data_IF_470555741766
#
_entry.id   IF_470555741766
#
_cell.length_a   1.000
_cell.length_b   1.000
_cell.length_c   1.000
_cell.angle_alpha   90.00
_cell.angle_beta   90.00
_cell.angle_gamma   90.00
#
_symmetry.space_group_name_H-M   'P 1'
#
loop_
_entity.id
_entity.type
_entity.pdbx_description
1 polymer ?
#
# COMPACT_ATOMS: atom_id res chain seq x y z
N UNK A 1 -13.85 1.28 21.72
CA UNK A 1 -13.78 0.77 20.44
C UNK A 1 -14.23 -0.61 20.05
N UNK A 2 -15.40 -0.81 19.20
CA UNK A 2 -15.32 -2.72 19.58
C UNK A 2 -14.34 -3.35 18.49
N UNK A 3 -14.12 -4.47 18.50
CA UNK A 3 -13.44 -5.36 17.40
C UNK A 3 -14.30 -5.05 16.35
N UNK A 4 -15.56 -5.17 15.80
CA UNK A 4 -15.98 -4.72 14.29
C UNK A 4 -15.66 -3.33 14.08
N UNK A 5 -15.61 -2.21 14.33
CA UNK A 5 -15.22 -0.73 14.45
C UNK A 5 -13.77 -1.00 14.26
N UNK A 6 -12.98 -1.84 15.06
CA UNK A 6 -11.47 -2.04 14.40
C UNK A 6 -11.20 -2.84 12.92
N UNK A 7 -11.71 -3.47 13.01
CA UNK A 7 -11.50 -4.14 11.66
C UNK A 7 -12.08 -3.57 10.21
N UNK A 8 -13.25 -2.90 10.25
CA UNK A 8 -13.87 -2.00 9.60
C UNK A 8 -12.70 -0.76 9.24
N UNK A 9 -12.55 -0.19 10.24
CA UNK A 9 -11.46 1.00 10.21
C UNK A 9 -10.28 0.46 9.60
N UNK A 10 -9.76 -0.78 10.13
CA UNK A 10 -8.39 -1.16 9.32
C UNK A 10 -8.74 -1.67 7.98
N UNK A 11 -9.77 -2.08 7.66
CA UNK A 11 -10.24 -2.85 5.58
C UNK A 11 -10.01 -0.89 4.75
N UNK A 12 -11.03 0.02 6.07
CA UNK A 12 -11.07 1.45 5.11
C UNK A 12 -9.63 2.00 4.89
N UNK A 13 -8.33 1.89 5.83
CA UNK A 13 -7.30 1.88 5.65
C UNK A 13 -6.64 1.69 4.17
N UNK A 14 -6.62 0.28 4.50
CA UNK A 14 -6.07 -0.68 3.76
C UNK A 14 -6.70 -0.30 1.79
N UNK A 15 -8.40 -0.07 1.84
CA UNK A 15 -8.85 0.52 0.45
C UNK A 15 -8.57 1.75 0.27
N UNK A 16 -8.39 2.78 1.35
CA UNK A 16 -7.52 4.03 0.92
C UNK A 16 -6.63 4.22 0.04
N UNK A 17 -5.03 3.40 0.79
CA UNK A 17 -4.14 3.08 0.58
C UNK A 17 -3.35 2.32 -0.74
N UNK A 18 -4.91 1.27 -1.31
CA UNK A 18 -5.16 0.64 -2.55
C UNK A 18 -5.59 1.99 -3.54
N UNK A 19 -6.18 3.23 -3.10
CA UNK A 19 -6.74 3.97 -4.45
C UNK A 19 -5.83 4.97 -4.54
N UNK A 20 -5.19 5.40 -3.32
CA UNK A 20 -4.50 6.47 -3.42
C UNK A 20 -3.24 6.73 -3.95
N UNK A 21 -1.82 5.29 -3.60
CA UNK A 21 -1.13 4.94 -4.21
C UNK A 21 -0.99 4.75 -5.32
N UNK A 22 -2.24 4.27 -6.03
CA UNK A 22 -2.16 3.49 -7.97
C UNK A 22 -2.50 4.93 -8.51
N UNK A 23 -3.52 6.09 -7.98
CA UNK A 23 -3.22 7.41 -8.78
C UNK A 23 -2.03 8.04 -8.22
N UNK A 24 -1.00 7.80 -7.36
CA UNK A 24 0.29 7.94 -6.88
C UNK A 24 1.01 7.65 -7.74
N UNK A 25 1.07 6.78 -8.37
CA UNK A 25 1.86 5.91 -9.19
C UNK A 25 1.36 6.60 -10.67
N UNK A 26 0.26 6.46 -11.34
CA UNK A 26 -0.30 6.64 -12.07
C UNK A 26 0.33 8.16 -12.63
N UNK A 27 0.14 9.33 -11.60
CA UNK A 27 0.40 10.68 -11.23
C UNK A 27 1.75 11.09 -11.74
N UNK A 28 3.00 10.15 -10.59
CA UNK A 28 4.17 9.92 -11.27
C UNK A 28 4.56 9.88 -12.53
N UNK A 29 3.72 8.81 -13.53
CA UNK A 29 4.13 8.68 -14.42
C UNK A 29 4.11 9.66 -15.71
N UNK A 30 3.03 10.45 -15.37
CA UNK A 30 2.58 11.38 -15.90
C UNK A 30 3.30 12.48 -15.93
N UNK A 31 3.66 12.86 -14.21
CA UNK A 31 5.09 13.93 -14.49
C UNK A 31 6.37 14.01 -15.22
N UNK A 32 6.45 12.45 -14.76
CA UNK A 32 8.17 11.94 -15.42
C UNK A 32 7.76 12.03 -16.57
N UNK A 33 6.52 11.69 -17.67
CA UNK A 33 6.69 11.87 -19.12
C UNK A 33 6.40 13.53 -19.63
N UNK A 34 6.14 14.39 -18.57
CA UNK A 34 6.03 15.67 -18.71
C UNK A 34 7.18 16.49 -19.01
N UNK A 35 8.20 16.02 -17.79
CA UNK A 35 9.31 16.44 -17.70
C UNK A 35 10.43 15.87 -19.02
N UNK A 36 10.16 14.60 -19.55
CA UNK A 36 10.72 14.63 -20.34
C UNK A 36 10.22 15.19 -22.33
N UNK A 37 9.28 15.43 -22.42
CA UNK A 37 8.29 16.45 -23.33
C UNK A 37 9.34 17.50 -23.10
N UNK A 38 9.47 18.03 -21.97
CA UNK A 38 9.64 19.18 -21.71
C UNK A 38 11.52 19.48 -21.69
N UNK A 39 12.24 17.85 -22.18
CA UNK A 39 13.19 18.00 -21.99
C UNK A 39 14.11 18.29 -20.76
N UNK A 40 13.62 18.08 -19.66
CA UNK A 40 14.27 18.55 -18.45
C UNK A 40 14.84 17.28 -17.99
N UNK A 41 14.32 15.95 -18.42
CA UNK A 41 15.03 15.33 -18.20
C UNK A 41 15.43 13.64 -18.93
N UNK A 42 16.12 13.54 -19.16
CA UNK A 42 16.69 11.77 -19.96
C UNK A 42 15.81 10.67 -18.84
N UNK A 43 15.11 10.16 -19.60
CA UNK A 43 14.34 9.58 -18.55
C UNK A 43 14.76 8.07 -18.92
N UNK A 44 15.60 6.74 -18.46
CA UNK A 44 15.67 5.54 -18.13
C UNK A 44 14.17 4.85 -19.01
N UNK A 45 13.33 5.43 -18.56
CA UNK A 45 11.73 4.93 -18.95
C UNK A 45 10.75 5.89 -19.68
N UNK A 46 10.82 5.25 -20.93
CA UNK A 46 9.70 6.25 -21.46
C UNK A 46 8.64 5.57 -22.28
N UNK A 47 7.61 6.31 -22.60
CA UNK A 47 7.00 5.93 -23.26
C UNK A 47 6.03 4.62 -23.10
N UNK A 48 5.82 3.74 -24.03
CA UNK A 48 4.88 2.27 -23.58
C UNK A 48 5.69 1.68 -22.66
N UNK A 49 6.73 1.52 -23.23
CA UNK A 49 7.56 0.55 -21.90
C UNK A 49 7.33 1.68 -20.12
N UNK A 50 7.41 2.57 -20.22
CA UNK A 50 6.97 3.57 -18.87
C UNK A 50 5.31 3.80 -17.96
N UNK A 51 4.95 3.12 -18.88
CA UNK A 51 3.54 2.35 -18.76
C UNK A 51 3.36 1.12 -18.46
N UNK A 52 3.78 0.53 -19.33
CA UNK A 52 3.96 -0.97 -18.74
C UNK A 52 4.24 -1.45 -17.66
N UNK A 53 5.42 -0.18 -16.96
CA UNK A 53 6.09 -1.10 -15.74
C UNK A 53 4.80 -0.39 -14.90
N UNK A 54 4.47 1.11 -15.03
CA UNK A 54 3.73 1.73 -13.84
C UNK A 54 2.54 0.57 -13.75
N UNK A 55 2.04 -0.10 -14.89
CA UNK A 55 0.65 -1.04 -14.66
C UNK A 55 1.20 -2.25 -13.67
N UNK A 56 2.40 -2.68 -14.07
CA UNK A 56 3.05 -3.64 -13.26
C UNK A 56 2.75 -3.13 -11.55
N UNK A 57 3.59 -1.79 -11.31
CA UNK A 57 3.81 -1.55 -10.41
C UNK A 57 2.12 -1.59 -9.43
N UNK A 58 1.31 -0.99 -9.99
CA UNK A 58 0.00 -0.79 -9.59
C UNK A 58 -0.77 -2.11 -9.14
N UNK A 59 -0.71 -3.11 -10.36
CA UNK A 59 -1.03 -4.44 -10.03
C UNK A 59 -0.08 -5.10 -9.10
N UNK A 60 1.25 -4.72 -9.00
CA UNK A 60 1.62 -5.80 -7.90
C UNK A 60 1.31 -4.58 -5.87
N UNK A 61 0.77 -3.82 -6.28
CA UNK A 61 0.46 -2.70 -5.38
C UNK A 61 -1.16 -3.29 -4.80
N UNK A 62 -1.97 -3.07 -5.35
CA UNK A 62 -3.23 -4.05 -5.60
C UNK A 62 -3.62 -5.47 -4.98
N UNK A 63 -2.77 -6.33 -5.69
CA UNK A 63 -2.00 -7.32 -5.01
C UNK A 63 -1.76 -7.63 -3.54
N UNK A 64 -0.87 -6.46 -3.39
CA UNK A 64 -0.31 -6.79 -1.67
C UNK A 64 -1.52 -6.01 -0.71
N UNK A 65 -2.02 -4.80 -1.09
CA UNK A 65 -3.03 -4.31 -0.62
C UNK A 65 -4.29 -5.28 -0.26
N UNK A 66 -5.06 -6.17 -1.79
CA UNK A 66 -5.15 -6.96 -1.36
C UNK A 66 -5.07 -8.62 -0.81
N UNK A 67 -3.83 -8.72 -0.18
CA UNK A 67 -3.56 -10.07 0.07
C UNK A 67 -3.26 -9.32 2.00
N UNK A 68 -2.90 -8.58 2.15
CA UNK A 68 -3.12 -7.61 3.45
C UNK A 68 -4.31 -7.40 4.09
N UNK A 69 -5.16 -7.33 3.24
CA UNK A 69 -6.79 -7.30 3.55
C UNK A 69 -7.27 -9.35 4.39
N UNK A 70 -6.60 -9.63 3.53
CA UNK A 70 -7.02 -10.79 3.76
C UNK A 70 -6.22 -11.68 5.09
N UNK A 71 -4.92 -11.12 5.24
CA UNK A 71 -3.92 -11.46 6.27
C UNK A 71 -4.38 -10.24 7.61
N UNK A 72 -5.08 -9.17 7.32
CA UNK A 72 -4.99 -8.34 8.53
C UNK A 72 -6.22 -9.46 9.80
N UNK A 73 -7.04 -10.59 9.64
CA UNK A 73 -8.33 -10.89 9.94
C UNK A 73 -7.53 -12.48 10.27
N UNK A 74 -6.21 -12.70 9.38
CA UNK A 74 -6.05 -14.27 9.99
C UNK A 74 -5.58 -14.53 11.30
N UNK A 75 -6.01 -15.83 11.44
CA UNK A 75 -5.54 -16.78 13.11
C UNK A 75 -4.11 -17.42 12.44
N UNK A 76 -4.13 -17.36 11.46
CA UNK A 76 -2.81 -18.14 11.26
C UNK A 76 -1.52 -17.48 11.38
N UNK A 77 -0.09 -18.31 11.64
CA UNK A 77 0.78 -17.23 11.74
C UNK A 77 1.59 -16.76 10.86
N UNK A 78 2.85 -15.87 11.23
CA UNK A 78 3.49 -15.08 9.99
C UNK A 78 3.18 -15.51 8.53
N UNK A 79 3.30 -17.08 8.02
CA UNK A 79 2.94 -17.53 6.82
C UNK A 79 1.96 -16.72 6.03
N UNK A 80 1.08 -16.51 6.66
CA UNK A 80 -0.26 -15.68 6.23
C UNK A 80 -0.52 -14.55 6.48
N UNK A 81 0.16 -14.00 7.67
CA UNK A 81 -0.09 -12.63 7.78
C UNK A 81 1.50 -11.36 7.18
N UNK A 82 2.38 -12.16 6.80
CA UNK A 82 3.48 -11.20 6.04
C UNK A 82 2.69 -10.10 4.91
N UNK A 83 2.37 -10.34 4.01
CA UNK A 83 1.44 -9.56 3.21
C UNK A 83 1.01 -7.86 3.89
N UNK A 84 0.75 -8.21 5.21
CA UNK A 84 -0.01 -7.24 6.12
C UNK A 84 1.33 -6.50 6.66
N UNK A 85 2.14 -7.18 7.17
CA UNK A 85 3.79 -6.52 7.79
C UNK A 85 4.43 -5.84 6.75
N UNK A 86 4.18 -6.47 5.39
CA UNK A 86 4.99 -5.39 4.43
C UNK A 86 4.17 -4.90 4.24
N UNK A 87 2.78 -4.45 3.80
CA UNK A 87 2.25 -3.08 3.60
C UNK A 87 2.57 -2.34 4.82
N UNK A 88 2.54 -2.49 5.82
CA UNK A 88 2.76 -1.52 7.18
C UNK A 88 4.24 -1.48 6.78
N UNK A 89 5.12 -2.13 6.64
CA UNK A 89 6.51 -1.43 6.10
C UNK A 89 6.84 -0.74 5.33
N UNK A 90 6.04 -0.56 4.44
CA UNK A 90 6.14 0.60 2.97
C UNK A 90 6.05 1.50 3.74
N UNK A 91 4.97 1.41 4.52
CA UNK A 91 3.74 2.91 4.69
C UNK A 91 4.67 3.47 5.86
N UNK A 92 5.56 2.85 6.57
CA UNK A 92 6.18 3.51 8.00
C UNK A 92 7.25 4.67 7.25
N UNK A 93 7.60 4.55 5.87
CA UNK A 93 9.09 5.82 5.72
C UNK A 93 7.77 6.87 4.87
N UNK A 94 7.12 6.43 4.54
CA UNK A 94 6.26 7.61 3.47
C UNK A 94 5.00 8.59 4.62
N UNK A 95 6.01 9.34 5.04
CA UNK A 95 6.18 10.34 5.87
C UNK A 95 5.20 11.45 5.67
N UNK A 96 4.24 12.32 5.95
CA UNK A 96 3.58 11.49 7.04
C UNK A 96 1.97 11.27 7.12
N UNK A 97 1.47 10.87 5.87
CA UNK A 97 0.27 10.37 5.84
C UNK A 97 0.82 8.69 5.82
N UNK A 98 1.57 7.93 5.33
CA UNK A 98 1.70 6.59 5.25
C UNK A 98 2.40 6.01 7.01
N UNK A 99 3.35 7.12 7.42
CA UNK A 99 3.37 6.53 8.92
C UNK A 99 2.21 6.45 9.52
N UNK A 100 1.14 7.39 9.92
CA UNK A 100 -0.03 7.39 10.43
C UNK A 100 -1.03 6.01 10.30
N UNK A 101 -0.79 5.90 8.57
CA UNK A 101 -1.79 4.72 8.18
C UNK A 101 -1.42 3.36 9.12
N UNK A 102 0.27 3.11 8.45
CA UNK A 102 0.87 1.85 8.80
C UNK A 102 1.01 2.07 10.20
N UNK A 103 1.25 2.95 11.18
CA UNK A 103 1.25 2.67 12.62
C UNK A 103 -0.42 2.74 13.38
N UNK A 104 -1.52 3.12 12.44
CA UNK A 104 -2.98 2.77 12.97
C UNK A 104 -3.25 1.20 12.63
N UNK A 105 -2.53 0.56 11.21
CA UNK A 105 -2.67 -0.97 11.19
C UNK A 105 -2.05 -1.45 12.51
N UNK A 106 -0.56 -1.09 12.40
CA UNK A 106 0.01 -2.05 13.63
C UNK A 106 -0.94 -1.81 15.14
N UNK A 107 -1.23 -0.94 15.45
CA UNK A 107 -1.98 -0.87 16.74
C UNK A 107 -3.63 -1.61 16.67
N UNK A 108 -4.32 -1.37 15.86
CA UNK A 108 -5.31 -2.33 15.50
C UNK A 108 -5.16 -3.52 15.67
N UNK A 109 -3.76 -4.18 14.59
CA UNK A 109 -3.92 -5.32 14.77
C UNK A 109 -3.41 -6.29 16.20
N UNK A 110 -2.18 -5.66 17.20
CA UNK A 110 -1.94 -5.54 18.38
C UNK A 110 -2.91 -5.85 19.36
N UNK A 111 -3.62 -4.46 19.42
CA UNK A 111 -4.84 -4.77 20.63
C UNK A 111 -5.80 -5.32 20.06
N UNK A 112 -6.79 -5.27 18.72
CA UNK A 112 -7.85 -6.06 18.83
C UNK A 112 -8.02 -7.84 18.17
N UNK A 113 -6.58 -7.92 17.97
CA UNK A 113 -6.52 -9.88 16.76
C UNK A 113 -4.86 -9.40 17.28
N UNK A 114 -4.64 -9.75 18.97
CA UNK A 114 -3.31 -10.17 19.32
C UNK A 114 -3.42 -11.79 18.94
N UNK A 115 -1.82 -12.05 18.65
CA UNK A 115 -1.40 -13.24 18.42
C UNK A 115 -1.79 -14.17 19.57
N UNK A 116 -2.23 -14.92 19.15
CA UNK A 116 -2.35 -16.31 20.39
C UNK A 116 -0.78 -17.09 20.41
N UNK A 117 -0.32 -17.08 21.69
CA UNK A 117 0.66 -17.32 21.81
C UNK A 117 0.80 -19.16 21.87
#
# INVERSE_FOLDING_TARGET
MKVESADTLAKVIIIVQAVLISLLLVGSGMLMQQAVDNGEQEAALQGPLLWLFIAFLVGAWLWLCRRAWAGYLSTEGMGKQWPFWVLVAVQLPSFPLGTLMGAGLIFLKIKFHPRSQ
#
